data_IF_880496608318
#
_entry.id   IF_880496608318
#
_cell.length_a   1.000
_cell.length_b   1.000
_cell.length_c   1.000
_cell.angle_alpha   90.00
_cell.angle_beta   90.00
_cell.angle_gamma   90.00
#
_symmetry.space_group_name_H-M   'P 1'
#
loop_
_entity.id
_entity.type
_entity.pdbx_description
1 polymer ?
#
# COMPACT_ATOMS: atom_id res chain seq x y z
N UNK A 1 6.38 6.23 12.77
CA UNK A 1 6.12 7.20 12.18
C UNK A 1 6.53 7.23 10.66
N UNK A 2 6.16 6.05 9.88
CA UNK A 2 6.18 5.35 9.12
C UNK A 2 6.38 6.19 7.48
N UNK A 3 7.93 6.34 7.55
CA UNK A 3 7.95 6.66 5.67
C UNK A 3 7.90 6.27 4.57
N UNK A 4 7.01 6.49 3.55
CA UNK A 4 6.37 5.16 2.52
C UNK A 4 7.63 5.37 1.33
N UNK A 5 7.99 4.14 1.94
CA UNK A 5 9.25 4.24 0.53
C UNK A 5 8.84 4.62 -1.03
N UNK A 6 9.14 5.95 -1.53
CA UNK A 6 9.23 6.10 -2.97
C UNK A 6 7.96 7.73 -2.80
N UNK A 7 8.05 8.19 -1.45
CA UNK A 7 7.28 9.22 -1.66
C UNK A 7 7.95 10.38 -0.79
N UNK A 8 8.83 11.14 -2.48
CA UNK A 8 9.69 12.49 -2.43
C UNK A 8 8.92 13.59 -1.46
N UNK A 9 7.91 13.63 -1.50
CA UNK A 9 7.53 14.78 -1.15
C UNK A 9 7.70 15.04 0.40
N UNK A 10 7.99 16.62 0.55
CA UNK A 10 8.10 17.06 1.76
C UNK A 10 6.91 16.72 2.89
N UNK A 11 6.99 16.29 3.79
CA UNK A 11 5.91 16.09 5.00
C UNK A 11 4.76 17.44 5.36
N UNK A 12 5.44 18.35 5.13
CA UNK A 12 4.82 19.79 4.85
C UNK A 12 3.54 19.88 4.08
N UNK A 13 3.60 18.78 2.72
CA UNK A 13 2.95 18.56 2.05
C UNK A 13 2.11 17.18 1.47
N UNK A 14 3.00 16.42 2.55
CA UNK A 14 2.18 15.24 1.90
C UNK A 14 0.59 15.00 2.35
N UNK A 15 -0.27 14.38 1.12
CA UNK A 15 -1.21 14.40 1.17
C UNK A 15 -1.96 15.11 0.49
N UNK A 16 -1.34 16.46 0.10
CA UNK A 16 -1.38 17.71 -0.60
C UNK A 16 -1.24 17.71 -2.38
N UNK A 17 -1.63 18.42 -3.40
CA UNK A 17 -1.71 18.13 -4.72
C UNK A 17 -0.14 18.99 -4.73
N UNK A 18 0.80 19.99 -3.55
CA UNK A 18 1.71 20.34 -3.71
C UNK A 18 2.54 19.15 -3.83
N UNK A 19 2.13 18.14 -2.46
CA UNK A 19 3.09 17.17 -1.97
C UNK A 19 3.37 15.95 -3.50
N UNK A 20 2.23 16.09 -4.33
CA UNK A 20 2.37 15.22 -5.63
C UNK A 20 3.50 16.08 -6.60
N UNK A 21 3.43 17.00 -7.07
CA UNK A 21 4.04 17.39 -7.80
C UNK A 21 5.42 17.58 -7.34
N UNK A 22 5.78 17.73 -5.89
CA UNK A 22 7.25 17.80 -5.53
C UNK A 22 7.65 16.24 -5.35
N UNK A 23 7.08 14.88 -5.96
CA UNK A 23 7.38 13.69 -6.50
C UNK A 23 6.97 12.88 -5.14
N UNK A 24 5.42 13.00 -4.90
CA UNK A 24 5.05 12.04 -3.60
C UNK A 24 4.19 11.09 -4.31
N UNK A 25 4.43 9.91 -4.14
CA UNK A 25 3.68 8.69 -4.97
C UNK A 25 2.92 8.17 -3.71
N UNK A 26 2.58 8.38 -2.46
CA UNK A 26 1.79 7.75 -1.77
C UNK A 26 0.07 7.52 -2.18
N UNK A 27 -0.63 6.61 -1.41
CA UNK A 27 -2.42 7.11 -1.29
C UNK A 27 -2.60 8.61 -1.03
N UNK A 28 -2.16 9.16 -0.12
CA UNK A 28 -2.64 10.44 0.18
C UNK A 28 -2.08 11.42 -0.99
N UNK A 29 -0.81 11.60 -1.51
CA UNK A 29 -0.94 12.67 -2.54
C UNK A 29 -1.45 12.44 -3.92
N UNK A 30 -1.66 10.97 -4.00
CA UNK A 30 -2.39 10.36 -4.95
C UNK A 30 -3.59 11.09 -5.26
N UNK A 31 -4.25 11.06 -4.35
CA UNK A 31 -5.80 11.22 -4.04
C UNK A 31 -6.04 12.70 -3.89
N UNK A 32 -4.76 13.40 -3.38
CA UNK A 32 -5.12 14.79 -3.16
C UNK A 32 -4.60 15.47 -4.88
N UNK A 33 -3.77 15.06 -5.57
CA UNK A 33 -3.51 15.15 -6.74
C UNK A 33 -5.24 14.97 -8.07
N UNK A 34 -5.10 13.99 -7.68
CA UNK A 34 -6.76 13.66 -7.86
C UNK A 34 -8.12 13.79 -7.60
N UNK A 35 -8.22 15.08 -6.74
CA UNK A 35 -8.72 16.01 -6.15
C UNK A 35 -8.80 17.66 -6.84
N UNK A 36 -7.28 17.71 -6.74
CA UNK A 36 -6.79 19.01 -7.49
C UNK A 36 -7.28 18.65 -9.11
N UNK A 37 -6.86 17.07 -9.63
CA UNK A 37 -7.23 16.98 -11.61
C UNK A 37 -8.93 16.94 -11.40
N UNK A 38 -9.33 16.63 -10.48
CA UNK A 38 -11.14 16.51 -10.15
C UNK A 38 -11.26 17.89 -10.32
N UNK A 39 -10.47 19.07 -9.54
CA UNK A 39 -11.39 20.36 -9.77
C UNK A 39 -10.67 20.76 -10.95
N UNK A 40 -10.12 20.10 -12.41
CA UNK A 40 -9.51 20.24 -13.77
C UNK A 40 -10.32 19.29 -14.27
N UNK A 41 -11.71 19.11 -14.26
CA UNK A 41 -12.77 18.60 -14.99
C UNK A 41 -13.11 19.52 -15.47
N UNK A 42 -12.38 20.78 -15.44
CA UNK A 42 -13.15 21.55 -16.37
C UNK A 42 -13.86 22.69 -15.49
N UNK A 43 -14.81 22.18 -14.62
CA UNK A 43 -15.88 22.77 -13.84
C UNK A 43 -15.56 22.80 -12.18
N UNK A 44 -15.99 23.81 -11.48
CA UNK A 44 -15.72 23.55 -10.05
C UNK A 44 -17.44 22.81 -10.07
N UNK A 45 -17.90 22.93 -8.66
CA UNK A 45 -19.26 22.00 -8.48
C UNK A 45 -19.97 23.20 -8.51
N UNK A 46 -19.90 24.20 -8.03
CA UNK A 46 -21.16 25.78 -8.29
C UNK A 46 -21.16 25.84 -9.40
N UNK A 47 -19.90 26.07 -10.44
CA UNK A 47 -19.89 26.37 -11.59
C UNK A 47 -21.10 25.20 -12.79
N UNK A 48 -20.90 23.82 -12.13
CA UNK A 48 -21.36 22.70 -12.76
C UNK A 48 -22.61 22.62 -12.38
N UNK A 49 -23.52 23.24 -10.94
CA UNK A 49 -24.37 23.37 -10.38
C UNK A 49 -25.48 24.64 -11.40
N UNK A 50 -24.80 25.54 -11.41
CA UNK A 50 -24.92 26.77 -12.38
C UNK A 50 -25.88 26.43 -13.55
N UNK A 51 -24.45 25.36 -14.28
CA UNK A 51 -24.94 25.03 -15.55
C UNK A 51 -25.65 24.13 -16.10
N UNK A 52 -26.67 22.65 -15.08
CA UNK A 52 -27.21 21.72 -14.47
C UNK A 52 -28.97 22.65 -14.46
N UNK A 53 -28.37 24.09 -13.69
CA UNK A 53 -29.88 24.48 -13.36
C UNK A 53 -30.39 25.00 -14.58
N UNK A 54 -29.42 25.55 -15.29
CA UNK A 54 -29.64 26.09 -17.01
C UNK A 54 -30.43 25.36 -17.40
N UNK A 55 -29.89 24.58 -18.00
CA UNK A 55 -30.28 23.42 -18.62
C UNK A 55 -31.18 22.91 -18.09
N UNK A 56 -31.37 22.60 -16.87
CA UNK A 56 -33.00 21.54 -16.60
C UNK A 56 -33.88 22.89 -16.96
N UNK A 57 -33.84 24.33 -17.05
CA UNK A 57 -34.68 25.02 -16.80
C UNK A 57 -34.89 25.52 -18.76
N UNK A 58 -34.35 24.47 -19.31
CA UNK A 58 -34.85 24.37 -20.92
C UNK A 58 -33.69 25.59 -21.43
N UNK A 59 -32.54 25.77 -21.10
CA UNK A 59 -31.56 26.68 -21.41
C UNK A 59 -30.46 25.87 -22.57
N UNK A 60 -30.25 26.62 -23.58
CA UNK A 60 -29.12 26.31 -24.05
C UNK A 60 -28.37 25.71 -23.65
N UNK A 61 -27.19 25.14 -24.24
CA UNK A 61 -25.42 24.97 -24.20
C UNK A 61 -25.19 25.83 -24.24
N UNK A 62 -25.26 27.34 -24.83
CA UNK A 62 -24.39 28.62 -24.87
C UNK A 62 -24.90 29.29 -23.46
N UNK A 63 -26.24 29.36 -23.23
CA UNK A 63 -26.89 30.10 -21.71
C UNK A 63 -26.30 28.99 -20.80
N UNK A 64 -26.10 28.05 -20.64
CA UNK A 64 -25.53 27.22 -19.54
C UNK A 64 -24.06 27.35 -19.30
N UNK A 65 -23.45 27.69 -20.31
CA UNK A 65 -22.02 27.71 -20.26
C UNK A 65 -21.94 29.53 -19.85
N UNK A 66 -22.97 30.16 -19.98
CA UNK A 66 -22.64 31.71 -19.65
C UNK A 66 -22.98 31.80 -17.98
N UNK A 67 -24.03 31.21 -17.83
CA UNK A 67 -24.48 30.67 -16.25
C UNK A 67 -23.38 30.44 -15.85
N UNK A 68 -22.78 29.75 -15.56
CA UNK A 68 -21.47 29.01 -14.87
C UNK A 68 -20.56 29.77 -15.19
N UNK A 69 -20.14 30.69 -15.93
CA UNK A 69 -19.08 31.68 -15.87
C UNK A 69 -17.76 30.96 -16.69
N UNK A 70 -18.05 29.89 -17.84
CA UNK A 70 -17.39 29.28 -18.74
C UNK A 70 -17.43 29.47 -20.43
N UNK A 71 -16.80 28.72 -21.22
CA UNK A 71 -17.14 28.51 -22.39
C UNK A 71 -17.79 27.68 -23.07
N UNK A 72 -18.51 27.65 -24.01
CA UNK A 72 -19.17 26.30 -24.39
C UNK A 72 -18.26 25.57 -24.46
N UNK A 73 -17.32 25.22 -25.04
CA UNK A 73 -16.21 24.45 -25.41
C UNK A 73 -15.47 23.82 -23.89
N UNK A 74 -15.29 24.60 -23.01
CA UNK A 74 -15.36 23.49 -21.31
C UNK A 74 -16.28 22.96 -21.24
N UNK A 75 -17.44 23.75 -21.15
CA UNK A 75 -18.75 22.55 -20.74
C UNK A 75 -19.13 21.67 -21.72
N UNK A 76 -18.97 21.35 -22.61
CA UNK A 76 -18.51 20.36 -23.31
C UNK A 76 -17.42 19.49 -23.02
N UNK A 77 -16.67 19.92 -23.06
CA UNK A 77 -15.41 18.84 -22.02
C UNK A 77 -15.48 18.40 -21.31
N UNK A 78 -15.91 18.89 -19.85
CA UNK A 78 -16.24 18.85 -19.06
C UNK A 78 -17.64 17.31 -19.02
N UNK A 79 -18.34 17.45 -19.90
CA UNK A 79 -19.88 16.81 -19.52
C UNK A 79 -18.96 15.16 -20.29
N UNK A 80 -17.90 15.55 -21.03
CA UNK A 80 -17.21 13.75 -21.65
C UNK A 80 -16.99 13.06 -20.09
N UNK A 81 -16.70 13.60 -18.80
CA UNK A 81 -16.28 13.13 -18.20
C UNK A 81 -17.71 12.95 -16.95
N UNK A 82 -18.70 13.88 -17.11
CA UNK A 82 -19.77 13.90 -15.89
C UNK A 82 -20.67 13.00 -17.03
N UNK A 83 -20.91 11.71 -16.63
CA UNK A 83 -22.37 11.45 -17.58
C UNK A 83 -23.89 11.64 -17.42
N UNK A 84 -24.14 12.75 -16.05
CA UNK A 84 -25.17 13.37 -15.92
C UNK A 84 -25.58 15.22 -16.63
N UNK A 85 -24.16 15.46 -16.52
CA UNK A 85 -24.16 16.75 -17.48
C UNK A 85 -23.95 16.55 -19.02
N UNK A 86 -23.52 15.44 -19.74
CA UNK A 86 -24.29 14.54 -20.65
C UNK A 86 -25.47 14.94 -21.02
N UNK A 87 -25.91 13.97 -20.22
CA UNK A 87 -27.46 13.88 -20.58
C UNK A 87 -28.33 14.91 -20.24
N UNK A 88 -27.97 15.87 -19.54
CA UNK A 88 -28.34 17.43 -19.75
C UNK A 88 -28.43 18.04 -20.91
N UNK A 89 -26.97 17.93 -21.22
CA UNK A 89 -26.54 18.85 -22.87
C UNK A 89 -27.54 18.31 -24.14
N UNK A 90 -27.39 17.01 -23.77
CA UNK A 90 -28.16 16.12 -24.83
C UNK A 90 -30.42 16.40 -24.46
N UNK A 91 -30.57 17.20 -23.77
CA UNK A 91 -31.85 17.62 -23.50
C UNK A 91 -32.89 16.00 -23.08
N UNK A 92 -31.84 15.26 -22.03
CA UNK A 92 -32.17 14.09 -21.67
C UNK A 92 -33.52 14.95 -20.69
N UNK A 93 -34.48 13.81 -20.31
CA UNK A 93 -35.43 14.40 -19.11
C UNK A 93 -34.14 14.44 -17.88
N UNK A 94 -34.79 15.04 -16.31
CA UNK A 94 -33.88 14.87 -15.26
C UNK A 94 -33.97 13.44 -14.48
N UNK A 95 -35.13 12.92 -14.63
CA UNK A 95 -35.09 10.87 -14.75
C UNK A 95 -33.71 10.90 -15.14
N UNK A 96 -33.43 10.61 -16.06
CA UNK A 96 -32.07 10.15 -17.07
C UNK A 96 -31.26 10.63 -16.41
N UNK A 97 -30.77 11.61 -16.29
CA UNK A 97 -29.99 12.70 -15.40
C UNK A 97 -29.39 12.08 -14.41
N UNK A 98 -30.69 11.75 -13.31
CA UNK A 98 -30.53 11.23 -12.13
C UNK A 98 -29.86 9.80 -12.20
N UNK A 99 -30.17 8.87 -13.05
CA UNK A 99 -29.65 7.26 -13.41
C UNK A 99 -28.32 7.28 -14.25
N UNK A 100 -27.81 8.62 -15.00
CA UNK A 100 -26.88 8.37 -15.54
C UNK A 100 -25.47 9.10 -14.16
N UNK A 101 -26.38 9.66 -13.46
CA UNK A 101 -24.58 9.75 -12.16
C UNK A 101 -24.88 8.92 -11.57
N UNK A 102 -25.54 8.02 -10.92
CA UNK A 102 -25.83 6.56 -10.31
C UNK A 102 -25.05 5.81 -11.15
N UNK A 103 -25.34 5.82 -12.16
CA UNK A 103 -23.98 4.64 -13.23
C UNK A 103 -22.56 4.95 -13.07
N UNK A 104 -22.71 6.32 -13.17
CA UNK A 104 -20.61 6.99 -12.52
C UNK A 104 -20.80 6.56 -11.56
N UNK A 105 -21.21 6.75 -10.67
CA UNK A 105 -21.03 6.37 -8.92
C UNK A 105 -20.71 4.99 -8.91
N UNK A 106 -21.80 3.99 -9.24
CA UNK A 106 -21.71 2.45 -9.05
C UNK A 106 -20.60 2.18 -10.09
N UNK A 107 -20.06 2.58 -11.35
CA UNK A 107 -18.87 2.03 -12.00
C UNK A 107 -17.25 2.92 -10.97
N UNK A 108 -17.74 4.08 -10.49
CA UNK A 108 -15.93 4.34 -9.53
C UNK A 108 -16.45 3.54 -8.04
N UNK A 109 -17.64 2.96 -7.77
CA UNK A 109 -17.55 1.59 -6.28
C UNK A 109 -16.77 0.60 -6.90
N UNK A 110 -17.02 0.06 -8.18
CA UNK A 110 -15.97 -1.00 -8.57
C UNK A 110 -14.80 -0.69 -8.79
N UNK A 111 -14.34 0.30 -9.03
CA UNK A 111 -13.06 0.62 -9.44
C UNK A 111 -12.59 1.19 -7.71
N UNK A 112 -13.29 1.40 -6.90
CA UNK A 112 -12.65 1.61 -5.20
C UNK A 112 -12.59 0.71 -4.72
N UNK A 113 -12.98 -0.95 -5.02
CA UNK A 113 -13.03 -1.82 -4.99
C UNK A 113 -13.96 -1.83 -3.62
N UNK A 114 -15.22 -1.13 -3.43
CA UNK A 114 -16.50 -0.81 -2.68
C UNK A 114 -16.40 -0.12 -1.85
N UNK A 115 -15.53 0.87 -1.62
CA UNK A 115 -15.41 2.08 -1.18
C UNK A 115 -15.85 3.00 -1.44
N UNK A 116 -17.49 3.18 -0.76
CA UNK A 116 -18.29 4.06 -0.99
C UNK A 116 -17.83 5.33 -0.69
N UNK A 117 -17.28 6.18 -0.01
CA UNK A 117 -16.39 7.27 -0.10
C UNK A 117 -15.59 7.59 -0.39
N UNK A 118 -14.88 7.20 -1.18
CA UNK A 118 -14.09 6.69 -2.03
C UNK A 118 -14.44 7.31 -3.52
N UNK A 119 -15.46 6.26 -3.88
CA UNK A 119 -16.46 6.48 -4.88
C UNK A 119 -17.16 7.92 -5.43
N UNK A 120 -17.45 8.18 -4.45
CA UNK A 120 -18.66 9.77 -4.25
C UNK A 120 -17.22 10.53 -4.50
N UNK A 121 -16.53 10.72 -3.75
CA UNK A 121 -15.28 11.36 -4.15
C UNK A 121 -14.50 12.04 -5.53
N UNK A 122 -14.75 10.04 -6.18
CA UNK A 122 -14.02 9.81 -7.27
C UNK A 122 -15.07 10.23 -8.58
N UNK A 123 -15.85 11.07 -7.72
CA UNK A 123 -16.87 11.42 -9.21
C UNK A 123 -17.52 12.93 -8.66
N UNK A 124 -16.80 13.50 -7.79
CA UNK A 124 -17.09 14.88 -7.13
C UNK A 124 -18.73 15.42 -6.49
N UNK A 125 -18.91 13.70 -6.00
CA UNK A 125 -20.66 14.15 -5.08
C UNK A 125 -20.16 14.05 -3.30
N UNK A 126 -21.06 14.71 -3.04
CA UNK A 126 -20.70 14.79 -1.58
C UNK A 126 -20.85 13.38 -0.88
N UNK A 127 -20.00 12.70 -0.24
CA UNK A 127 -20.46 10.73 0.52
C UNK A 127 -21.39 11.10 0.99
N UNK A 128 -22.29 11.75 1.25
CA UNK A 128 -23.38 11.46 2.05
C UNK A 128 -25.23 10.88 0.92
N UNK A 129 -24.23 11.53 -0.41
CA UNK A 129 -25.61 11.43 -1.53
C UNK A 129 -26.51 9.94 -1.61
N UNK A 130 -25.09 9.06 -2.07
CA UNK A 130 -25.58 7.75 -2.21
C UNK A 130 -26.30 7.22 -1.21
N UNK A 131 -26.12 7.68 -0.10
CA UNK A 131 -26.67 6.87 1.19
C UNK A 131 -28.85 7.38 0.83
N UNK A 132 -28.72 8.68 0.73
CA UNK A 132 -30.25 9.82 1.00
C UNK A 132 -30.56 8.62 -0.45
N UNK A 133 -30.07 8.71 -1.68
CA UNK A 133 -30.60 8.17 -2.86
C UNK A 133 -30.72 6.34 -2.21
N UNK A 134 -30.19 5.70 -1.92
CA UNK A 134 -30.29 4.11 -1.47
C UNK A 134 -31.79 4.30 -0.75
N UNK A 135 -31.57 5.24 0.23
CA UNK A 135 -33.31 5.58 1.05
C UNK A 135 -34.44 6.04 0.05
N UNK A 136 -34.61 6.54 -0.87
CA UNK A 136 -35.40 7.18 -1.52
C UNK A 136 -36.10 5.92 -1.95
N UNK A 137 -34.83 5.35 -2.85
CA UNK A 137 -34.77 4.31 -3.72
C UNK A 137 -34.49 2.55 -3.69
N UNK A 138 -35.55 1.81 -2.91
CA UNK A 138 -35.00 0.74 -2.80
C UNK A 138 -34.63 -0.14 -3.71
N UNK A 139 -34.89 0.06 -4.85
CA UNK A 139 -34.14 -0.83 -6.21
C UNK A 139 -32.95 -0.55 -6.62
N UNK A 140 -32.51 1.13 -6.23
CA UNK A 140 -30.83 1.08 -6.41
C UNK A 140 -30.55 0.96 -5.02
N UNK A 141 -31.20 0.77 -4.34
CA UNK A 141 -30.34 0.36 -2.47
C UNK A 141 -29.97 -1.51 -3.07
N UNK A 142 -31.07 -1.80 -3.76
CA UNK A 142 -30.50 -3.39 -4.23
C UNK A 142 -29.51 -3.80 -5.13
N UNK A 143 -29.59 -2.60 -6.23
CA UNK A 143 -28.14 -2.76 -7.49
C UNK A 143 -27.16 -2.57 -6.71
N UNK A 144 -27.09 -1.53 -5.43
CA UNK A 144 -25.58 -1.38 -4.67
C UNK A 144 -25.26 -2.85 -3.94
N UNK A 145 -25.98 -3.25 -3.28
CA UNK A 145 -26.14 -4.30 -2.60
C UNK A 145 -25.32 -5.51 -3.20
N UNK A 146 -26.12 -5.66 -4.48
CA UNK A 146 -25.43 -6.88 -5.78
C UNK A 146 -24.06 -6.79 -5.79
N UNK A 147 -23.87 -5.36 -6.38
CA UNK A 147 -22.29 -4.46 -6.86
C UNK A 147 -21.32 -5.12 -5.82
N UNK A 148 -21.61 -5.03 -4.03
CA UNK A 148 -20.67 -4.38 -2.95
C UNK A 148 -20.90 -6.38 -2.89
N UNK A 149 -21.59 -6.87 -3.01
CA UNK A 149 -21.59 -8.78 -2.58
C UNK A 149 -20.38 -9.18 -3.79
N UNK A 150 -20.75 -8.55 -5.35
CA UNK A 150 -20.10 -9.15 -6.42
C UNK A 150 -18.84 -8.60 -6.26
N UNK A 151 -18.22 -7.34 -5.22
CA UNK A 151 -17.09 -6.70 -6.17
C UNK A 151 -16.30 -7.80 -4.37
N UNK A 152 -17.07 -7.96 -3.46
CA UNK A 152 -16.52 -8.87 -2.11
C UNK A 152 -15.89 -10.32 -2.77
N UNK A 153 -16.78 -10.93 -3.67
CA UNK A 153 -16.50 -12.24 -4.09
C UNK A 153 -15.38 -12.20 -5.01
N UNK A 154 -15.35 -11.07 -5.99
CA UNK A 154 -14.70 -11.29 -7.08
C UNK A 154 -13.17 -10.46 -6.34
N UNK A 155 -13.08 -9.95 -5.41
CA UNK A 155 -12.13 -9.19 -4.21
C UNK A 155 -11.36 -10.65 -3.37
N UNK A 156 -12.26 -11.56 -2.95
CA UNK A 156 -11.88 -13.10 -2.32
C UNK A 156 -11.30 -13.69 -3.68
N UNK A 157 -11.79 -13.75 -4.86
CA UNK A 157 -11.41 -14.43 -6.03
C UNK A 157 -9.68 -13.74 -5.91
N UNK A 158 -9.77 -12.76 -6.67
CA UNK A 158 -8.33 -11.66 -6.41
C UNK A 158 -7.41 -12.48 -5.54
N UNK A 159 -7.39 -12.26 -4.24
CA UNK A 159 -6.84 -12.63 -3.14
C UNK A 159 -6.90 -13.76 -2.83
N UNK A 160 -7.61 -14.95 -3.25
CA UNK A 160 -7.19 -16.36 -3.70
C UNK A 160 -6.30 -16.77 -4.78
N UNK A 161 -6.91 -16.14 -6.03
CA UNK A 161 -5.73 -15.90 -6.81
C UNK A 161 -4.11 -15.71 -6.93
N UNK A 162 -4.20 -14.65 -6.02
CA UNK A 162 -2.73 -13.83 -5.36
C UNK A 162 -2.01 -15.12 -4.35
N UNK A 163 -2.68 -15.48 -3.99
CA UNK A 163 -2.78 -16.32 -2.51
C UNK A 163 -1.83 -17.72 -3.49
N UNK A 164 -2.52 -18.25 -4.69
CA UNK A 164 -2.49 -19.65 -5.12
C UNK A 164 -1.07 -18.98 -6.06
N UNK A 165 -1.07 -17.95 -6.61
CA UNK A 165 0.22 -17.30 -6.74
C UNK A 165 1.50 -17.30 -5.96
N UNK A 166 1.71 -17.27 -4.90
CA UNK A 166 2.23 -17.28 -3.96
C UNK A 166 2.88 -15.75 -3.57
N UNK A 167 2.82 -14.68 -4.49
CA UNK A 167 3.03 -13.43 -4.91
C UNK A 167 2.68 -12.31 -3.74
N UNK A 168 1.83 -12.39 -3.02
CA UNK A 168 1.44 -11.72 -1.95
C UNK A 168 0.26 -12.11 -0.57
N UNK A 169 1.37 -12.95 -0.19
CA UNK A 169 0.54 -13.14 1.14
C UNK A 169 0.54 -12.04 1.44
N UNK A 170 -0.32 -11.17 2.04
CA UNK A 170 -0.51 -10.15 3.13
C UNK A 170 -0.06 -10.59 4.96
N UNK A 171 0.76 -10.42 4.72
CA UNK A 171 1.45 -10.98 5.85
C UNK A 171 0.45 -10.16 7.07
N UNK A 172 -0.20 -10.92 8.08
CA UNK A 172 -1.07 -10.85 8.94
C UNK A 172 0.12 -10.10 10.27
N UNK A 173 -0.63 -9.69 11.28
CA UNK A 173 -0.23 -9.65 12.54
C UNK A 173 0.17 -10.46 12.92
N UNK A 174 -0.74 -11.72 13.26
CA UNK A 174 -0.49 -12.99 13.62
C UNK A 174 0.63 -13.35 13.10
N UNK A 175 1.05 -13.46 12.07
CA UNK A 175 2.60 -14.38 11.30
C UNK A 175 3.77 -13.18 12.15
N UNK A 176 3.41 -12.37 11.73
CA UNK A 176 4.54 -11.99 12.78
C UNK A 176 5.11 -11.77 14.14
N UNK A 177 3.50 -11.96 14.87
CA UNK A 177 3.63 -11.88 16.32
C UNK A 177 4.35 -13.42 16.43
N UNK A 178 4.18 -14.54 15.59
CA UNK A 178 4.88 -15.94 15.33
C UNK A 178 6.43 -16.02 15.43
N UNK A 179 6.48 -14.96 14.35
CA UNK A 179 7.59 -14.45 13.61
C UNK A 179 8.58 -14.22 14.78
N UNK A 180 7.73 -13.00 15.89
CA UNK A 180 9.00 -12.76 17.15
C UNK A 180 9.12 -13.50 17.98
N UNK A 181 8.02 -14.62 18.43
CA UNK A 181 8.32 -15.37 19.45
C UNK A 181 9.20 -16.34 18.93
N UNK A 182 9.80 -17.06 17.66
CA UNK A 182 10.92 -17.51 17.01
C UNK A 182 12.34 -16.51 17.60
N UNK A 183 12.24 -15.57 17.91
CA UNK A 183 13.09 -15.11 17.80
C UNK A 183 13.66 -14.57 19.49
N UNK A 184 12.76 -14.31 20.46
CA UNK A 184 12.59 -14.41 21.32
C UNK A 184 13.42 -15.27 22.09
N UNK A 185 12.45 -16.66 21.45
CA UNK A 185 13.50 -17.69 21.97
C UNK A 185 14.58 -18.31 21.41
N UNK A 186 15.38 -17.32 20.89
CA UNK A 186 17.02 -17.44 20.14
C UNK A 186 17.18 -17.65 19.10
N UNK A 187 15.89 -17.98 18.39
CA UNK A 187 16.32 -18.44 17.26
C UNK A 187 16.78 -17.21 15.57
N UNK A 188 17.17 -17.51 14.80
CA UNK A 188 17.98 -17.10 13.88
C UNK A 188 16.92 -16.30 13.02
N UNK A 189 17.30 -15.53 12.08
CA UNK A 189 16.30 -14.47 11.12
C UNK A 189 15.76 -15.81 10.05
N UNK A 190 16.89 -16.66 9.82
CA UNK A 190 16.86 -17.54 8.67
C UNK A 190 15.87 -18.76 9.09
N UNK A 191 16.25 -19.00 10.92
CA UNK A 191 15.33 -19.86 11.63
C UNK A 191 13.82 -19.47 11.02
N UNK A 192 13.50 -18.34 11.45
CA UNK A 192 12.39 -17.95 11.89
C UNK A 192 11.30 -17.76 10.47
N UNK A 193 12.40 -17.26 9.38
CA UNK A 193 12.31 -16.63 8.22
C UNK A 193 11.41 -18.75 7.25
N UNK A 194 12.37 -19.71 7.57
CA UNK A 194 12.06 -21.04 7.64
C UNK A 194 10.79 -21.51 7.91
N UNK A 195 10.15 -21.40 9.50
CA UNK A 195 9.36 -21.74 10.15
C UNK A 195 7.89 -20.86 9.73
N UNK A 196 8.07 -19.59 9.78
CA UNK A 196 6.95 -18.94 9.19
C UNK A 196 6.89 -18.88 7.43
N UNK A 197 7.72 -19.45 6.79
CA UNK A 197 7.73 -19.43 5.59
C UNK A 197 7.46 -18.04 4.36
N UNK A 198 7.83 -17.13 5.59
CA UNK A 198 8.22 -15.74 5.46
C UNK A 198 9.31 -15.23 4.75
N UNK A 199 10.62 -14.65 3.70
CA UNK A 199 11.31 -14.35 3.42
C UNK A 199 11.75 -13.10 4.49
N UNK A 200 13.24 -13.81 4.92
CA UNK A 200 13.52 -12.67 6.01
C UNK A 200 13.64 -11.38 5.58
N UNK A 201 14.21 -10.84 4.84
CA UNK A 201 14.27 -9.38 4.07
C UNK A 201 12.89 -8.80 4.49
N UNK A 202 11.65 -9.60 4.21
CA UNK A 202 10.04 -9.70 4.25
C UNK A 202 9.47 -9.33 5.87
N UNK A 203 10.51 -10.36 6.64
CA UNK A 203 10.43 -9.87 8.28
C UNK A 203 10.76 -9.13 8.75
N UNK A 204 11.65 -8.21 8.01
CA UNK A 204 12.67 -6.86 8.49
C UNK A 204 11.65 -6.34 7.75
N UNK A 205 11.57 -5.75 6.71
CA UNK A 205 10.45 -5.24 6.41
C UNK A 205 9.13 -4.72 6.74
N UNK A 206 8.18 -5.60 7.38
CA UNK A 206 7.22 -5.99 7.94
C UNK A 206 7.69 -5.58 9.44
N UNK A 207 8.82 -5.42 10.13
CA UNK A 207 9.33 -5.36 11.45
C UNK A 207 8.12 -3.70 11.96
N UNK A 208 7.93 -2.63 11.28
CA UNK A 208 7.51 -1.92 10.97
C UNK A 208 5.99 -2.18 11.78
N UNK A 209 5.11 -3.05 11.19
CA UNK A 209 3.70 -3.30 11.40
C UNK A 209 3.93 -4.26 12.22
N UNK A 210 4.56 -4.35 13.43
CA UNK A 210 4.37 -5.16 14.74
C UNK A 210 5.60 -4.94 15.75
N UNK A 211 5.10 -4.18 16.59
CA UNK A 211 5.92 -3.50 17.78
C UNK A 211 7.28 -4.70 18.47
N UNK A 212 6.55 -5.89 18.37
CA UNK A 212 6.59 -7.56 18.73
C UNK A 212 8.31 -7.95 18.07
N UNK A 213 7.82 -7.43 16.86
CA UNK A 213 8.43 -8.19 16.02
C UNK A 213 9.78 -7.28 15.75
N UNK A 214 9.57 -5.60 16.30
CA UNK A 214 10.44 -4.57 15.77
C UNK A 214 11.64 -4.63 17.30
N UNK A 215 10.67 -5.32 18.35
CA UNK A 215 11.54 -5.31 19.79
C UNK A 215 12.41 -6.47 19.54
N UNK A 216 11.64 -7.81 19.14
CA UNK A 216 12.80 -8.66 19.17
C UNK A 216 13.94 -9.08 18.14
N UNK A 217 13.97 -8.31 17.12
CA UNK A 217 14.57 -8.07 16.13
C UNK A 217 15.88 -6.90 16.31
N UNK A 218 15.73 -5.80 17.83
CA UNK A 218 16.07 -4.89 18.18
C UNK A 218 16.98 -5.31 19.37
N UNK A 219 16.54 -6.41 20.08
CA UNK A 219 17.15 -7.34 20.96
C UNK A 219 18.34 -8.04 20.83
N UNK A 220 18.21 -8.90 19.53
CA UNK A 220 19.29 -9.45 18.70
C UNK A 220 20.19 -8.24 18.36
N UNK A 221 20.05 -7.30 17.52
CA UNK A 221 21.09 -6.56 17.07
C UNK A 221 22.20 -5.97 18.42
N UNK A 222 21.48 -5.51 19.57
CA UNK A 222 21.88 -5.40 20.70
C UNK A 222 22.62 -6.17 21.70
N UNK A 223 22.46 -7.63 21.46
CA UNK A 223 22.76 -8.86 21.90
C UNK A 223 24.31 -8.68 21.99
N UNK A 224 25.65 -8.21 23.02
CA UNK A 224 26.67 -8.39 22.71
C UNK A 224 27.55 -9.75 22.57
N UNK A 225 28.22 -9.63 21.96
CA UNK A 225 29.03 -11.13 21.59
C UNK A 225 29.80 -11.33 22.84
N UNK A 226 29.60 -12.77 23.46
CA UNK A 226 30.01 -12.93 24.43
C UNK A 226 31.21 -13.95 24.32
N UNK A 227 31.99 -13.80 25.56
CA UNK A 227 33.65 -14.38 24.96
C UNK A 227 33.07 -16.16 24.95
N UNK A 228 32.16 -16.97 25.39
CA UNK A 228 31.22 -18.03 25.31
C UNK A 228 30.91 -18.33 23.92
N UNK A 229 30.65 -17.39 23.14
CA UNK A 229 29.84 -17.43 21.53
C UNK A 229 31.02 -17.45 21.06
N UNK A 230 32.34 -16.74 21.20
CA UNK A 230 33.26 -16.51 20.31
C UNK A 230 33.78 -18.10 20.53
N UNK A 231 34.20 -17.95 21.98
CA UNK A 231 34.93 -19.58 21.83
C UNK A 231 34.18 -20.93 21.10
N UNK A 232 32.52 -20.61 21.47
CA UNK A 232 32.04 -21.71 20.64
C UNK A 232 32.30 -21.67 18.86
N UNK A 233 32.21 -20.41 18.66
CA UNK A 233 32.52 -19.94 16.87
C UNK A 233 34.22 -21.28 16.56
N UNK A 234 34.88 -20.55 17.56
CA UNK A 234 36.89 -21.00 17.59
C UNK A 234 36.55 -22.46 17.29
N UNK A 235 35.46 -23.60 18.50
CA UNK A 235 35.49 -24.85 18.37
C UNK A 235 34.76 -25.09 17.05
N UNK A 236 34.34 -24.58 16.41
CA UNK A 236 33.67 -24.87 14.96
C UNK A 236 34.59 -25.20 13.88
N UNK A 237 35.39 -23.69 13.96
CA UNK A 237 35.97 -23.95 12.66
C UNK A 237 37.45 -24.79 12.73
N UNK A 238 37.92 -25.16 14.41
CA UNK A 238 38.82 -25.66 14.41
C UNK A 238 38.19 -27.53 14.23
N UNK A 239 37.21 -27.62 13.79
CA UNK A 239 36.71 -28.81 13.57
C UNK A 239 36.30 -29.14 12.16
N UNK A 240 36.78 -28.14 11.38
CA UNK A 240 36.42 -28.01 10.00
C UNK A 240 35.19 -27.41 9.64
N UNK A 241 34.62 -27.03 10.46
CA UNK A 241 33.03 -26.16 9.80
C UNK A 241 33.40 -24.73 9.04
N UNK A 242 32.21 -24.72 8.44
CA UNK A 242 31.84 -23.46 7.66
C UNK A 242 32.19 -21.96 8.35
N UNK A 243 32.68 -20.73 8.13
CA UNK A 243 33.06 -19.45 8.82
C UNK A 243 31.62 -18.94 8.70
N UNK A 244 30.67 -19.62 8.05
CA UNK A 244 28.83 -19.08 8.07
C UNK A 244 28.31 -19.43 9.56
N UNK A 245 28.48 -20.70 9.62
CA UNK A 245 28.20 -21.84 10.22
C UNK A 245 28.94 -20.62 12.00
N UNK A 246 30.17 -20.78 11.68
CA UNK A 246 30.44 -20.40 13.21
C UNK A 246 30.39 -18.60 13.60
N UNK A 247 29.82 -17.95 12.38
CA UNK A 247 29.38 -16.42 12.47
C UNK A 247 27.87 -17.06 13.12
N UNK A 248 27.11 -17.78 12.84
CA UNK A 248 25.51 -18.44 13.23
C UNK A 248 25.65 -18.60 15.06
N UNK A 249 26.84 -19.33 15.36
CA UNK A 249 27.03 -19.69 16.63
C UNK A 249 27.54 -18.71 17.67
N UNK A 250 28.60 -17.32 17.22
CA UNK A 250 28.73 -16.13 17.67
C UNK A 250 27.16 -15.06 17.39
N UNK A 251 25.98 -15.50 16.72
CA UNK A 251 24.83 -14.59 17.00
C UNK A 251 25.54 -13.35 15.97
N UNK A 252 26.43 -13.25 15.17
CA UNK A 252 26.98 -12.26 14.30
C UNK A 252 27.16 -12.60 12.93
N UNK A 253 27.52 -11.69 12.15
CA UNK A 253 27.79 -11.77 11.08
C UNK A 253 28.96 -12.24 10.89
N UNK A 254 29.64 -12.99 8.80
CA UNK A 254 31.01 -13.57 8.89
C UNK A 254 32.01 -12.00 9.51
N UNK A 255 31.67 -10.81 9.14
CA UNK A 255 32.59 -9.65 8.60
C UNK A 255 32.95 -8.99 9.71
N UNK A 256 31.73 -9.28 11.09
CA UNK A 256 31.42 -9.23 12.13
C UNK A 256 32.76 -9.77 12.87
N UNK A 257 32.32 -10.89 12.80
CA UNK A 257 33.12 -12.13 13.68
C UNK A 257 34.70 -12.42 13.52
N UNK A 258 34.94 -11.39 12.11
CA UNK A 258 36.48 -11.24 11.83
C UNK A 258 36.60 -10.00 12.69
N UNK A 259 35.88 -9.01 12.60
CA UNK A 259 36.41 -8.08 13.71
C UNK A 259 36.48 -8.27 14.93
N UNK A 260 35.69 -9.52 15.66
CA UNK A 260 36.17 -9.53 17.40
C UNK A 260 37.67 -10.62 17.27
N UNK A 261 37.71 -11.07 16.08
CA UNK A 261 39.45 -12.28 16.03
C UNK A 261 40.20 -11.13 17.04
N UNK A 262 40.90 -10.11 16.33
CA UNK A 262 41.62 -9.78 17.21
C UNK A 262 41.89 -9.28 19.02
N UNK A 263 40.51 -9.31 19.33
CA UNK A 263 40.53 -9.13 20.92
C UNK A 263 40.18 -11.15 21.33
N UNK A 264 40.36 -12.00 20.81
CA UNK A 264 40.16 -13.41 21.03
C UNK A 264 41.34 -15.08 20.49
N UNK A 265 41.86 -14.77 21.32
CA UNK A 265 43.01 -15.42 20.59
C UNK A 265 42.70 -16.97 20.32
N UNK A 266 42.23 -17.53 20.85
CA UNK A 266 41.69 -19.06 19.77
C UNK A 266 40.44 -18.58 18.95
N UNK A 267 39.79 -17.60 18.64
CA UNK A 267 38.99 -17.64 17.31
C UNK A 267 39.85 -17.08 16.57
N UNK A 268 40.99 -16.11 16.72
CA UNK A 268 42.49 -15.65 15.94
C UNK A 268 42.87 -17.03 15.38
N UNK A 269 43.90 -17.95 15.69
CA UNK A 269 44.06 -19.04 15.60
C UNK A 269 43.04 -19.86 15.29
N UNK A 270 42.06 -20.62 15.27
CA UNK A 270 41.34 -20.85 14.57
C UNK A 270 41.02 -20.39 13.05
N UNK A 271 40.64 -19.03 13.00
CA UNK A 271 40.45 -18.60 11.56
C UNK A 271 42.23 -18.28 10.56
N UNK A 272 43.09 -18.54 11.24
CA UNK A 272 44.61 -18.47 10.42
C UNK A 272 44.52 -20.05 10.21
N UNK A 273 44.11 -20.88 10.64
CA UNK A 273 43.99 -22.08 10.66
C UNK A 273 43.26 -22.40 9.38
N UNK A 274 42.14 -22.01 9.16
CA UNK A 274 40.80 -22.38 8.51
C UNK A 274 41.33 -21.67 6.96
N UNK A 275 42.02 -20.58 6.90
CA UNK A 275 42.74 -19.73 5.96
C UNK A 275 43.51 -20.92 5.43
N UNK A 276 44.45 -21.98 5.99
CA UNK A 276 45.31 -22.42 5.65
C UNK A 276 44.78 -23.77 4.55
N UNK A 277 43.46 -23.97 5.04
CA UNK A 277 42.91 -25.57 4.82
C UNK A 277 42.60 -25.14 3.19
N UNK A 278 43.26 -25.91 2.31
CA UNK A 278 43.04 -25.86 0.95
C UNK A 278 41.21 -26.01 0.69
N UNK A 279 40.76 -25.12 0.02
CA UNK A 279 39.36 -25.12 -0.25
C UNK A 279 38.86 -26.24 -1.05
N UNK A 280 37.68 -27.60 -0.44
CA UNK A 280 37.48 -28.04 -0.85
C UNK A 280 36.54 -27.75 -2.10
N UNK A 281 37.10 -27.79 -3.60
CA UNK A 281 36.40 -27.63 -4.70
C UNK A 281 34.85 -28.03 -4.39
N UNK A 282 33.87 -26.94 -4.76
CA UNK A 282 32.45 -26.95 -3.90
C UNK A 282 31.88 -28.01 -5.38
N UNK A 283 31.51 -29.19 -4.37
CA UNK A 283 30.77 -30.52 -5.11
C UNK A 283 29.25 -30.23 -4.29
#
# INVERSE_FOLDING_TARGET
>A
MVTIEGCDAPRTSCGTPSGWRAGGRCPGCRAAKNRDDAKRRGLTDEQRNLALRSLRSGGTAASAAEAAGVSPQSLSQAARADSELRAALDGAPEAIQVIAQRGDWLAALVRSGGDQKAAALAIGINPNTPNSWRQRDPEFDAVVMAMLAWIDTAGARTVRRRRADGRNQGVTIAELDEAASYLESGATISEASRRTGMAGPTLIKRAADSHRLSAALAARTRQPVTEGMLTAAARHLERGGSLAEAARLAATTRDALLKHAPGHDRLRAALEAYKEQPFPEQQ
#
